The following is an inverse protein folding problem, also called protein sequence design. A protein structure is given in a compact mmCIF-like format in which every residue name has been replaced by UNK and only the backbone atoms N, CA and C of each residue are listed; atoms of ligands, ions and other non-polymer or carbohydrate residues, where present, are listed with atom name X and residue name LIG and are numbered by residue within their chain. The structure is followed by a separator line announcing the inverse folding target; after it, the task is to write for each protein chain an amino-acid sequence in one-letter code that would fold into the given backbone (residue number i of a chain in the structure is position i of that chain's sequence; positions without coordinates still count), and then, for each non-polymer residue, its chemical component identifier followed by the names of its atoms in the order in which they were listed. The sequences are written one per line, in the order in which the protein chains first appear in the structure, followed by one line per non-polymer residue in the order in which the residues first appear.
data_IF_291566487833
#
_entry.id   IF_291566487833
#
_cell.length_a   1.000
_cell.length_b   1.000
_cell.length_c   1.000
_cell.angle_alpha   90.00
_cell.angle_beta   90.00
_cell.angle_gamma   90.00
#
_symmetry.space_group_name_H-M   'P 1'
#
loop_
_entity.id
_entity.type
_entity.pdbx_description
1 polymer ?
#
# COMPACT_ATOMS: atom_id res chain seq x y z
N UNK A 1 21.05 33.59 -15.32
CA UNK A 1 19.83 33.61 -14.64
C UNK A 1 20.22 31.71 -15.30
N UNK A 2 20.44 30.87 -14.16
CA UNK A 2 20.99 29.68 -14.56
C UNK A 2 19.75 28.93 -14.52
N UNK A 3 19.16 28.50 -15.98
CA UNK A 3 17.91 27.26 -15.85
C UNK A 3 18.31 25.56 -15.04
N UNK A 4 17.29 25.85 -13.56
CA UNK A 4 17.76 24.29 -12.96
C UNK A 4 16.73 23.80 -13.65
N UNK A 5 16.89 22.16 -14.05
CA UNK A 5 16.48 21.66 -15.29
C UNK A 5 15.50 20.95 -14.38
N UNK A 6 14.21 20.78 -14.68
CA UNK A 6 13.24 19.68 -14.53
C UNK A 6 13.29 18.31 -13.76
N UNK A 7 13.20 18.83 -12.76
CA UNK A 7 13.10 17.37 -11.56
C UNK A 7 14.60 17.71 -10.04
N UNK A 8 14.85 18.42 -10.03
CA UNK A 8 15.72 19.52 -8.95
C UNK A 8 15.05 20.63 -8.23
N UNK A 9 14.37 20.00 -7.70
CA UNK A 9 14.00 21.45 -6.04
C UNK A 9 14.55 20.98 -4.93
N UNK A 10 15.57 21.49 -4.72
CA UNK A 10 16.41 21.43 -3.68
C UNK A 10 15.88 22.36 -2.20
N UNK A 11 15.96 21.95 -1.52
CA UNK A 11 15.26 22.81 0.21
C UNK A 11 14.77 23.98 -0.18
N UNK A 12 14.22 25.18 -0.06
CA UNK A 12 14.30 26.33 0.73
C UNK A 12 15.64 27.08 1.23
N UNK A 13 15.94 27.77 1.64
CA UNK A 13 17.53 28.29 1.81
C UNK A 13 16.45 28.58 3.74
N UNK A 14 17.36 27.98 4.51
CA UNK A 14 16.95 28.07 5.75
C UNK A 14 16.25 29.63 6.18
N UNK A 15 15.15 29.23 7.15
CA UNK A 15 14.10 29.89 7.90
C UNK A 15 13.53 29.31 8.92
N UNK A 16 13.68 30.10 10.11
CA UNK A 16 13.22 29.59 11.39
C UNK A 16 11.66 28.95 11.53
N UNK A 17 11.38 28.49 11.91
CA UNK A 17 9.96 27.49 12.12
C UNK A 17 9.69 28.61 13.46
N UNK A 18 8.76 28.65 13.68
CA UNK A 18 7.73 29.16 15.14
C UNK A 18 7.47 27.33 15.91
N UNK A 19 8.70 28.17 16.96
CA UNK A 19 8.37 26.88 18.17
C UNK A 19 7.23 25.49 18.17
N UNK A 20 6.38 27.16 17.96
CA UNK A 20 4.71 26.67 18.73
C UNK A 20 4.11 24.96 17.20
N UNK A 21 5.06 25.33 16.47
CA UNK A 21 4.23 24.44 15.43
C UNK A 21 5.57 23.51 15.30
N UNK A 22 6.39 23.32 15.78
CA UNK A 22 6.89 22.16 16.22
C UNK A 22 6.65 20.62 16.22
N UNK A 23 7.23 19.42 15.38
CA UNK A 23 6.81 18.62 15.14
C UNK A 23 7.30 17.53 15.64
N UNK A 24 7.20 16.15 16.72
CA UNK A 24 8.29 14.65 16.97
C UNK A 24 8.53 15.47 18.72
N UNK A 25 8.49 16.96 18.89
CA UNK A 25 8.96 17.90 19.82
C UNK A 25 8.64 16.61 21.25
N UNK A 26 9.25 15.91 22.27
CA UNK A 26 9.37 15.19 23.08
C UNK A 26 9.35 16.50 24.35
N UNK A 27 10.29 17.31 24.53
CA UNK A 27 10.21 18.82 25.36
C UNK A 27 10.51 20.16 24.59
N UNK A 28 9.73 21.07 25.17
CA UNK A 28 9.72 22.61 24.47
C UNK A 28 10.67 23.21 24.80
N UNK A 29 11.37 22.94 26.34
CA UNK A 29 12.13 23.95 27.47
C UNK A 29 13.57 23.78 26.65
N UNK A 30 14.40 23.27 25.88
CA UNK A 30 15.52 23.41 25.61
C UNK A 30 15.20 23.31 24.07
N UNK A 31 15.54 24.04 23.14
CA UNK A 31 15.42 24.21 21.27
C UNK A 31 16.93 23.93 21.48
N UNK A 32 17.65 22.97 20.78
CA UNK A 32 18.81 22.81 20.53
C UNK A 32 19.29 23.63 18.87
N UNK A 33 20.24 24.58 18.78
CA UNK A 33 20.35 25.09 17.37
C UNK A 33 19.99 24.06 16.16
N UNK A 34 20.33 22.69 16.79
CA UNK A 34 20.47 21.81 15.68
C UNK A 34 19.28 21.14 15.59
N UNK A 35 18.16 21.26 17.05
CA UNK A 35 16.98 20.97 16.64
C UNK A 35 16.30 21.80 15.08
N UNK A 36 16.48 23.08 15.54
CA UNK A 36 15.93 23.85 14.85
C UNK A 36 15.96 23.56 13.21
N UNK A 37 17.62 23.21 12.94
CA UNK A 37 17.57 22.15 11.52
C UNK A 37 16.55 21.51 11.42
N UNK A 38 17.08 20.23 12.02
CA UNK A 38 16.31 19.23 12.19
C UNK A 38 14.64 19.61 11.76
N UNK A 39 14.02 20.54 12.75
CA UNK A 39 12.61 21.30 12.29
C UNK A 39 12.79 21.42 10.91
N UNK A 40 13.42 22.40 10.55
CA UNK A 40 13.47 22.85 9.22
C UNK A 40 13.94 21.82 8.22
N UNK A 41 14.83 20.74 8.25
CA UNK A 41 14.40 19.78 7.25
C UNK A 41 13.31 19.08 7.00
N UNK A 42 12.71 18.51 7.96
CA UNK A 42 11.26 17.75 8.50
C UNK A 42 10.19 18.57 7.16
N UNK A 43 10.30 20.53 7.58
CA UNK A 43 9.46 20.94 7.15
C UNK A 43 9.28 21.23 5.36
N UNK A 44 10.75 20.84 4.97
CA UNK A 44 10.99 20.85 3.54
C UNK A 44 10.78 19.27 3.29
N UNK A 45 11.07 18.25 3.64
CA UNK A 45 10.45 16.89 3.60
C UNK A 45 9.37 16.85 3.04
N UNK A 46 8.25 17.49 4.02
CA UNK A 46 6.83 17.67 4.32
C UNK A 46 5.85 18.19 3.01
N UNK A 47 6.76 19.62 2.81
CA UNK A 47 6.17 21.09 1.60
C UNK A 47 7.00 20.92 0.32
N UNK A 48 8.60 20.40 0.33
CA UNK A 48 9.01 20.55 -0.95
C UNK A 48 9.22 19.16 -1.38
N UNK A 49 9.94 18.38 -0.74
CA UNK A 49 9.75 16.87 -1.11
C UNK A 49 8.24 16.00 -1.26
N UNK A 50 7.24 16.45 -0.46
CA UNK A 50 6.00 16.28 -0.25
C UNK A 50 6.21 14.71 0.17
N UNK A 51 6.82 14.22 1.28
CA UNK A 51 7.05 13.14 1.91
C UNK A 51 5.92 13.14 3.22
N UNK A 52 5.19 11.76 3.11
CA UNK A 52 4.07 12.09 4.23
C UNK A 52 4.21 11.69 5.44
N UNK A 53 4.02 12.90 6.36
CA UNK A 53 4.52 12.71 7.61
C UNK A 53 4.71 11.36 8.45
N UNK A 54 3.97 10.29 8.08
CA UNK A 54 3.42 9.32 9.07
C UNK A 54 5.29 8.13 8.32
N UNK A 55 5.78 8.53 6.98
CA UNK A 55 6.55 7.86 6.71
C UNK A 55 8.10 8.72 6.96
N UNK A 56 7.96 9.52 8.02
CA UNK A 56 8.55 10.42 9.01
C UNK A 56 8.99 9.72 10.06
N UNK A 57 10.44 9.13 10.57
CA UNK A 57 11.03 9.18 11.96
C UNK A 57 11.90 9.83 12.75
N UNK A 58 12.12 10.43 13.55
CA UNK A 58 13.06 10.83 14.02
C UNK A 58 13.78 10.09 15.16
N UNK A 59 14.76 10.07 15.54
CA UNK A 59 15.74 9.48 16.76
C UNK A 59 15.61 8.11 16.86
N UNK A 60 16.08 7.60 15.62
CA UNK A 60 15.92 5.79 15.25
C UNK A 60 17.32 5.34 15.76
N UNK A 61 17.25 4.75 16.60
CA UNK A 61 18.19 4.07 17.17
C UNK A 61 18.52 2.62 16.43
N UNK A 62 20.28 2.76 15.96
CA UNK A 62 21.04 2.44 14.61
C UNK A 62 22.27 1.83 15.59
N UNK A 63 22.44 0.69 15.57
CA UNK A 63 23.87 0.00 15.82
C UNK A 63 24.58 -0.17 15.02
N UNK A 64 25.58 0.76 15.16
CA UNK A 64 26.82 0.72 14.43
C UNK A 64 28.24 0.11 14.98
N UNK A 65 28.61 -1.08 14.20
CA UNK A 65 28.73 -2.09 15.21
C UNK A 65 28.64 -2.49 16.56
N UNK A 66 29.46 -2.16 17.45
CA UNK A 66 28.75 -2.64 19.14
C UNK A 66 27.94 -1.85 19.73
N UNK A 67 27.76 -0.52 19.03
CA UNK A 67 27.48 0.77 19.89
C UNK A 67 25.90 1.49 19.22
N UNK A 68 25.29 1.47 20.30
CA UNK A 68 24.10 2.39 19.44
C UNK A 68 24.11 3.80 19.37
N UNK A 69 24.11 4.20 18.16
CA UNK A 69 23.66 5.71 17.96
C UNK A 69 22.19 6.24 17.45
N UNK A 70 22.02 7.64 17.27
CA UNK A 70 20.12 8.13 16.69
C UNK A 70 20.15 8.54 15.98
N UNK A 71 19.96 8.02 14.80
CA UNK A 71 20.06 8.92 13.51
C UNK A 71 18.74 10.06 13.35
N UNK A 72 18.80 11.21 12.92
CA UNK A 72 18.08 12.60 13.20
C UNK A 72 16.55 12.16 12.94
N UNK A 73 16.61 11.95 11.41
CA UNK A 73 15.45 11.52 10.56
C UNK A 73 15.88 10.31 9.59
N UNK A 74 14.92 9.65 9.70
CA UNK A 74 14.87 8.35 8.86
C UNK A 74 13.31 8.56 7.80
N UNK A 75 13.85 8.55 6.38
CA UNK A 75 12.25 8.31 5.67
C UNK A 75 12.10 7.15 5.24
N UNK A 76 10.94 6.35 5.39
CA UNK A 76 10.69 5.40 4.73
C UNK A 76 9.60 5.56 3.51
N UNK A 77 9.78 4.59 2.64
CA UNK A 77 8.83 4.01 1.94
C UNK A 77 8.53 2.36 1.15
N UNK A 78 7.11 2.11 1.36
CA UNK A 78 6.80 0.91 1.55
C UNK A 78 7.19 0.12 2.68
N UNK A 79 6.88 0.85 4.08
CA UNK A 79 7.64 0.40 5.00
C UNK A 79 9.41 -0.08 5.60
N UNK A 80 9.96 0.11 4.16
CA UNK A 80 11.59 0.53 4.34
C UNK A 80 12.39 1.38 4.33
N UNK A 81 12.92 1.79 5.44
CA UNK A 81 14.25 2.98 5.38
C UNK A 81 14.60 3.31 3.89
N UNK A 82 14.25 4.12 3.39
CA UNK A 82 14.82 4.80 2.03
C UNK A 82 15.68 6.01 2.28
N UNK A 83 15.69 7.17 3.11
CA UNK A 83 16.51 7.98 3.42
C UNK A 83 16.73 8.55 4.64
N UNK A 84 18.23 8.59 4.70
CA UNK A 84 18.74 8.81 6.46
C UNK A 84 19.28 10.27 6.26
N UNK A 85 18.42 11.39 7.01
CA UNK A 85 19.12 12.62 7.30
C UNK A 85 20.01 12.63 8.60
N UNK A 86 21.17 13.37 8.40
CA UNK A 86 21.70 14.12 10.19
C UNK A 86 21.81 15.50 9.75
N UNK A 87 21.50 15.97 10.71
CA UNK A 87 21.05 17.49 11.44
C UNK A 87 22.34 17.84 11.85
N UNK A 88 22.74 19.09 11.34
CA UNK A 88 24.02 19.64 12.50
C UNK A 88 23.41 21.22 12.91
N UNK A 89 23.85 21.69 13.34
CA UNK A 89 23.86 23.44 13.88
C UNK A 89 24.37 24.23 12.94
N UNK A 90 23.96 25.50 12.72
CA UNK A 90 24.13 26.21 11.50
C UNK A 90 25.74 26.46 11.44
N UNK A 91 26.25 26.91 12.49
CA UNK A 91 27.66 27.13 12.98
C UNK A 91 28.90 26.09 12.79
N UNK A 92 28.05 24.78 12.37
CA UNK A 92 29.04 23.54 11.95
C UNK A 92 29.58 23.65 11.06
N UNK A 93 31.02 23.80 10.20
CA UNK A 93 31.70 23.39 9.37
C UNK A 93 31.94 22.08 8.94
N UNK A 94 32.56 21.41 9.91
CA UNK A 94 32.63 19.48 9.50
C UNK A 94 31.77 18.81 9.00
N UNK A 95 31.21 19.40 7.91
CA UNK A 95 30.30 18.58 7.01
C UNK A 95 30.98 17.29 6.01
N UNK A 96 32.19 17.04 6.20
CA UNK A 96 32.66 15.66 6.15
C UNK A 96 32.46 14.71 7.08
N UNK A 97 32.86 15.12 8.18
CA UNK A 97 32.51 13.82 9.79
C UNK A 97 30.82 13.70 9.25
N UNK A 98 30.21 15.09 9.35
CA UNK A 98 28.67 14.59 9.06
C UNK A 98 28.09 13.75 8.40
N UNK A 99 28.39 13.72 6.75
CA UNK A 99 28.18 12.91 5.64
C UNK A 99 28.61 11.62 5.75
N UNK A 100 29.79 11.00 6.56
CA UNK A 100 30.42 9.93 6.62
C UNK A 100 29.62 9.41 7.28
N UNK A 101 29.01 9.92 8.69
CA UNK A 101 28.08 9.87 9.70
C UNK A 101 26.57 9.42 9.17
N UNK A 102 26.15 9.93 8.27
CA UNK A 102 24.77 9.67 7.68
C UNK A 102 25.19 8.52 6.64
N UNK A 103 26.35 8.27 5.90
CA UNK A 103 26.55 7.34 4.90
C UNK A 103 26.44 6.08 5.98
N UNK A 104 27.47 5.93 7.12
CA UNK A 104 27.32 5.19 8.09
C UNK A 104 26.26 4.20 8.68
N UNK A 105 25.11 5.28 8.90
CA UNK A 105 23.96 5.06 9.62
C UNK A 105 22.81 4.19 8.30
N UNK A 106 23.47 4.75 7.10
CA UNK A 106 22.37 4.44 5.50
C UNK A 106 22.77 2.73 5.63
N UNK A 107 23.68 2.42 5.54
CA UNK A 107 24.53 1.24 5.62
C UNK A 107 24.40 0.66 6.66
N UNK A 108 23.95 0.32 7.60
CA UNK A 108 23.61 -0.10 8.78
C UNK A 108 22.95 -1.55 8.69
N UNK A 109 23.23 -2.53 8.88
CA UNK A 109 22.10 -3.30 8.43
C UNK A 109 21.05 -3.36 8.67
N UNK A 110 20.29 -2.95 9.90
CA UNK A 110 18.92 -2.63 9.61
C UNK A 110 18.10 -1.63 9.08
N UNK A 111 18.66 -0.51 8.48
CA UNK A 111 18.54 0.31 7.94
C UNK A 111 18.96 0.24 6.16
N UNK A 112 19.89 0.24 5.69
CA UNK A 112 20.03 -0.33 4.12
C UNK A 112 19.25 0.90 3.07
N UNK A 113 19.40 2.43 3.57
CA UNK A 113 19.10 2.93 3.14
C UNK A 113 19.67 3.56 1.57
N UNK A 114 19.00 3.74 0.66
CA UNK A 114 19.20 4.70 -0.96
C UNK A 114 19.91 5.74 -0.61
N UNK A 115 20.12 6.75 0.44
CA UNK A 115 20.01 7.78 0.28
C UNK A 115 20.63 7.75 2.07
N UNK A 116 21.73 8.93 1.70
CA UNK A 116 22.35 9.56 3.04
C UNK A 116 22.38 11.02 2.79
N UNK A 117 21.70 11.72 3.43
CA UNK A 117 21.90 13.20 3.51
C UNK A 117 22.91 14.05 4.85
N UNK A 118 23.17 15.06 4.22
CA UNK A 118 23.49 15.83 5.43
C UNK A 118 22.87 17.58 5.59
N UNK A 119 22.60 18.11 6.44
CA UNK A 119 22.24 19.44 6.26
C UNK A 119 22.81 20.25 7.78
N UNK A 120 23.06 21.25 7.38
CA UNK A 120 22.75 22.26 8.54
C UNK A 120 22.50 23.33 8.48
N UNK A 121 20.90 23.28 7.35
CA UNK A 121 20.60 24.33 7.11
C UNK A 121 21.01 24.93 5.89
N UNK A 122 22.46 25.53 5.72
CA UNK A 122 23.26 26.15 4.67
C UNK A 122 23.60 25.16 3.42
N UNK A 123 23.82 23.97 3.70
CA UNK A 123 24.28 23.09 3.15
C UNK A 123 23.29 22.03 3.09
N UNK A 124 22.82 21.27 2.11
CA UNK A 124 22.15 20.23 1.37
C UNK A 124 23.00 18.72 1.15
N UNK A 125 23.30 18.16 1.61
CA UNK A 125 24.11 17.01 0.62
C UNK A 125 23.86 16.04 0.84
N UNK A 126 23.95 15.33 -0.19
CA UNK A 126 23.30 14.32 -0.71
C UNK A 126 23.87 13.30 -1.52
N UNK A 127 24.19 12.11 -0.73
CA UNK A 127 24.86 10.97 -1.36
C UNK A 127 24.10 10.16 -1.69
N UNK A 128 23.86 9.11 -2.36
CA UNK A 128 22.90 8.33 -3.17
C UNK A 128 23.66 6.72 -3.54
N UNK A 129 23.40 5.82 -3.13
CA UNK A 129 23.70 4.21 -3.16
C UNK A 129 23.48 3.97 -4.86
N UNK A 130 24.77 3.29 -5.46
CA UNK A 130 24.77 3.21 -6.84
C UNK A 130 26.14 2.06 -6.79
N UNK A 131 25.37 0.80 -6.96
CA UNK A 131 26.37 -0.32 -7.56
C UNK A 131 27.34 -0.16 -6.29
N UNK A 132 26.46 -0.59 -4.85
CA UNK A 132 27.17 -0.59 -3.53
C UNK A 132 28.38 0.52 -3.28
N UNK A 133 28.83 1.63 -3.84
CA UNK A 133 29.55 2.69 -3.58
C UNK A 133 28.20 3.78 -3.26
N UNK A 134 29.03 4.67 -2.78
CA UNK A 134 27.87 6.07 -2.33
C UNK A 134 28.68 7.12 -3.23
N UNK A 135 27.64 7.52 -3.91
CA UNK A 135 28.17 9.09 -4.67
C UNK A 135 27.43 10.27 -4.74
N UNK A 136 28.09 11.23 -4.73
CA UNK A 136 27.26 12.41 -4.25
C UNK A 136 26.43 12.76 -5.91
N UNK A 137 25.80 13.22 -5.49
CA UNK A 137 24.20 13.49 -6.40
C UNK A 137 23.41 15.31 -6.28
N UNK A 138 23.13 15.92 -6.80
CA UNK A 138 22.64 16.81 -6.77
C UNK A 138 21.72 17.10 -5.60
N UNK A 139 20.93 15.93 -5.85
CA UNK A 139 20.11 16.29 -4.50
C UNK A 139 19.39 14.65 -4.72
N UNK A 140 18.06 14.67 -3.35
CA UNK A 140 17.34 13.21 -3.47
C UNK A 140 16.54 12.98 -4.87
N UNK A 141 16.60 12.42 -5.28
CA UNK A 141 15.59 12.00 -6.65
C UNK A 141 14.38 11.33 -6.24
N UNK A 142 13.78 11.91 -5.16
CA UNK A 142 12.46 11.18 -4.40
C UNK A 142 11.28 12.17 -5.29
N UNK A 143 10.59 10.68 -6.10
CA UNK A 143 9.68 10.74 -6.94
C UNK A 143 8.45 11.18 -5.58
N UNK A 144 8.24 12.28 -4.93
CA UNK A 144 7.07 12.67 -4.10
C UNK A 144 5.64 11.56 -4.89
N UNK A 145 4.98 10.90 -4.30
CA UNK A 145 4.31 10.15 -4.42
C UNK A 145 3.13 11.35 -5.46
N UNK A 146 2.91 11.69 -6.27
CA UNK A 146 2.14 12.89 -7.16
C UNK A 146 1.19 12.06 -6.86
N UNK A 147 0.31 12.29 -5.66
CA UNK A 147 -0.82 12.02 -5.69
C UNK A 147 -1.97 12.91 -6.79
N UNK A 148 -2.28 11.77 -7.66
CA UNK A 148 -2.86 11.85 -8.68
C UNK A 148 -4.51 12.37 -8.12
N UNK A 149 -4.61 13.76 -9.05
CA UNK A 149 -5.64 14.44 -8.48
C UNK A 149 -6.97 13.82 -8.93
N UNK A 150 -7.72 13.10 -7.67
CA UNK A 150 -8.77 12.01 -8.72
C UNK A 150 -9.96 13.05 -8.46
N UNK A 151 -10.85 13.16 -9.26
CA UNK A 151 -11.90 14.18 -9.57
C UNK A 151 -12.94 13.72 -8.26
N UNK A 152 -13.22 14.82 -7.66
CA UNK A 152 -14.23 14.37 -6.59
C UNK A 152 -15.41 13.40 -6.36
N UNK A 153 -15.98 13.38 -7.98
CA UNK A 153 -17.50 12.69 -8.08
C UNK A 153 -16.86 11.36 -8.15
N UNK A 154 -15.50 10.77 -8.77
CA UNK A 154 -15.10 9.54 -8.69
C UNK A 154 -14.56 9.33 -7.32
N UNK A 155 -13.99 10.02 -6.06
CA UNK A 155 -13.89 9.58 -5.00
C UNK A 155 -14.98 9.33 -4.33
N UNK A 156 -15.98 10.20 -4.05
CA UNK A 156 -17.19 9.97 -3.91
C UNK A 156 -18.57 8.91 -4.20
N UNK A 157 -17.60 8.36 -5.15
CA UNK A 157 -19.03 7.15 -5.62
C UNK A 157 -17.70 5.44 -5.21
N UNK A 158 -16.57 6.32 -5.39
CA UNK A 158 -15.73 5.03 -4.30
C UNK A 158 -16.00 4.31 -3.04
N UNK A 159 -16.19 5.44 -2.15
CA UNK A 159 -16.58 6.12 -1.30
C UNK A 159 -17.59 5.46 -0.40
N UNK A 160 -18.84 5.70 -1.44
CA UNK A 160 -20.17 4.94 -1.62
C UNK A 160 -19.92 3.44 -1.42
N UNK A 161 -19.62 3.02 -2.61
CA UNK A 161 -19.35 1.61 -2.42
C UNK A 161 -19.04 0.74 -1.95
N UNK A 162 -17.45 1.29 -1.11
CA UNK A 162 -16.40 0.99 -0.19
C UNK A 162 -17.20 0.70 0.84
N UNK A 163 -18.26 1.56 1.40
CA UNK A 163 -19.30 2.19 3.01
C UNK A 163 -19.67 0.60 2.97
N UNK A 164 -20.37 -0.55 1.58
CA UNK A 164 -20.82 -1.26 1.98
C UNK A 164 -20.09 -2.01 2.79
N UNK A 165 -18.64 -2.93 2.05
CA UNK A 165 -17.32 -3.51 3.03
C UNK A 165 -17.32 -2.77 4.40
N UNK A 166 -17.25 -1.53 4.60
CA UNK A 166 -16.71 -1.18 5.73
C UNK A 166 -17.63 -1.53 6.92
N UNK A 167 -19.12 -1.76 6.51
CA UNK A 167 -19.99 -2.47 7.09
C UNK A 167 -19.54 -3.42 8.00
N UNK A 168 -18.89 -4.51 7.38
CA UNK A 168 -18.50 -5.94 7.58
C UNK A 168 -16.91 -5.60 8.23
N UNK A 169 -16.33 -4.50 8.11
CA UNK A 169 -14.71 -4.38 8.62
C UNK A 169 -14.68 -5.15 9.81
N UNK A 170 -13.80 -6.33 10.20
CA UNK A 170 -13.74 -7.13 11.18
C UNK A 170 -14.35 -7.69 11.99
N UNK A 171 -15.67 -8.62 10.56
CA UNK A 171 -16.72 -9.49 11.08
C UNK A 171 -17.06 -10.10 9.95
N UNK A 172 -17.55 -11.04 10.21
CA UNK A 172 -18.27 -12.53 9.68
C UNK A 172 -19.23 -11.48 8.40
N UNK A 173 -19.61 -12.12 7.54
CA UNK A 173 -20.70 -12.08 6.87
C UNK A 173 -21.47 -12.97 6.95
N UNK A 174 -23.03 -13.25 7.54
CA UNK A 174 -23.88 -13.88 7.86
C UNK A 174 -24.46 -14.76 6.31
N UNK A 175 -24.90 -15.60 6.30
CA UNK A 175 -25.16 -16.46 4.97
C UNK A 175 -25.90 -15.66 4.01
N UNK A 176 -27.39 -14.86 5.02
CA UNK A 176 -28.24 -14.69 4.45
C UNK A 176 -28.14 -13.16 3.64
N UNK A 177 -26.62 -12.80 4.28
CA UNK A 177 -26.37 -11.61 3.78
C UNK A 177 -24.95 -11.41 2.64
N UNK A 178 -24.61 -12.59 2.40
CA UNK A 178 -23.25 -13.19 1.41
C UNK A 178 -23.44 -12.62 0.37
N UNK A 179 -24.64 -12.65 -0.59
CA UNK A 179 -24.58 -11.92 -1.63
C UNK A 179 -25.07 -10.46 -2.10
N UNK A 180 -25.47 -10.30 -0.79
CA UNK A 180 -25.30 -8.08 -1.21
C UNK A 180 -24.15 -8.02 -0.70
N UNK A 181 -23.22 -8.87 -0.06
CA UNK A 181 -22.11 -8.39 0.11
C UNK A 181 -21.29 -8.83 -1.13
N UNK A 182 -21.41 -9.75 -1.89
CA UNK A 182 -20.80 -9.91 -3.05
C UNK A 182 -21.03 -8.92 -3.96
N UNK A 183 -21.75 -8.71 -4.33
CA UNK A 183 -22.99 -7.45 -4.84
C UNK A 183 -21.84 -5.98 -4.87
N UNK A 184 -21.81 -6.12 -3.81
CA UNK A 184 -21.04 -4.81 -3.04
C UNK A 184 -19.45 -4.98 -3.70
N UNK A 185 -18.80 -6.37 -3.37
CA UNK A 185 -17.27 -6.16 -3.78
C UNK A 185 -17.57 -6.31 -5.64
N UNK A 186 -18.59 -6.47 -6.02
CA UNK A 186 -18.62 -6.59 -7.87
C UNK A 186 -18.65 -5.34 -7.63
N UNK A 187 -19.51 -4.08 -7.12
CA UNK A 187 -19.22 -2.86 -7.59
C UNK A 187 -17.79 -2.18 -7.25
N UNK A 188 -17.12 -2.26 -6.14
CA UNK A 188 -15.86 -1.99 -6.02
C UNK A 188 -15.09 -2.93 -6.95
N UNK A 189 -15.25 -3.68 -6.97
CA UNK A 189 -14.30 -4.11 -8.55
C UNK A 189 -14.36 -3.23 -10.21
N UNK A 190 -15.69 -2.44 -10.36
CA UNK A 190 -15.79 -2.08 -11.69
C UNK A 190 -14.75 -0.58 -11.18
N UNK A 191 -14.39 0.16 -10.04
CA UNK A 191 -13.80 1.25 -9.82
C UNK A 191 -11.87 0.48 -9.77
N UNK A 192 -11.87 0.00 -10.75
CA UNK A 192 -10.77 -0.78 -11.57
C UNK A 192 -9.38 0.48 -11.57
N UNK A 193 -9.72 1.54 -11.93
CA UNK A 193 -8.71 3.02 -12.62
C UNK A 193 -8.69 3.62 -11.31
N UNK A 194 -9.39 2.94 -10.57
CA UNK A 194 -8.98 3.89 -8.98
C UNK A 194 -8.23 2.63 -8.19
N UNK A 195 -8.82 1.77 -7.72
CA UNK A 195 -8.40 0.68 -7.12
C UNK A 195 -7.21 0.35 -7.19
N UNK A 196 -7.62 -0.52 -8.37
CA UNK A 196 -6.67 -1.65 -9.10
C UNK A 196 -5.82 -0.91 -10.11
N UNK A 197 -5.50 -0.06 -10.58
CA UNK A 197 -4.57 0.36 -11.33
C UNK A 197 -3.06 -0.50 -11.26
N UNK A 198 -2.56 -0.96 -10.16
CA UNK A 198 -1.45 -1.90 -10.21
C UNK A 198 -1.47 -3.56 -10.42
N UNK A 199 -2.91 -3.91 -10.31
CA UNK A 199 -3.50 -4.82 -10.87
C UNK A 199 -3.10 -4.88 -12.42
N UNK A 200 -2.75 -6.14 -12.07
CA UNK A 200 -2.64 -7.13 -13.48
C UNK A 200 -4.19 -7.57 -14.57
N UNK A 201 -4.16 -6.93 -15.44
CA UNK A 201 -5.64 -6.80 -16.30
C UNK A 201 -6.14 -8.53 -16.09
N UNK A 202 -5.80 -9.39 -16.52
CA UNK A 202 -6.08 -11.14 -16.33
C UNK A 202 -6.42 -11.30 -15.14
N UNK A 203 -5.54 -11.44 -14.21
CA UNK A 203 -6.07 -11.15 -12.80
C UNK A 203 -7.29 -10.40 -12.42
N UNK A 204 -7.46 -9.27 -12.65
CA UNK A 204 -8.59 -8.43 -12.19
C UNK A 204 -9.55 -9.04 -13.14
N UNK A 205 -9.93 -9.01 -14.07
CA UNK A 205 -10.89 -9.49 -15.31
C UNK A 205 -11.02 -10.63 -14.69
N UNK A 206 -10.22 -11.99 -14.74
CA UNK A 206 -10.51 -13.16 -14.30
C UNK A 206 -11.62 -13.10 -13.18
N UNK A 207 -10.59 -12.53 -11.80
CA UNK A 207 -12.10 -12.26 -10.69
C UNK A 207 -13.27 -11.43 -10.42
N UNK A 208 -13.28 -10.68 -11.22
CA UNK A 208 -14.17 -9.24 -11.69
C UNK A 208 -15.42 -10.43 -11.80
N UNK A 209 -14.93 -11.38 -13.27
CA UNK A 209 -16.18 -12.02 -14.26
C UNK A 209 -16.38 -13.35 -12.98
N UNK A 210 -15.75 -13.61 -12.38
CA UNK A 210 -15.83 -15.30 -11.13
C UNK A 210 -16.87 -14.74 -10.38
N UNK A 211 -17.23 -13.16 -9.49
CA UNK A 211 -17.82 -12.99 -8.43
C UNK A 211 -19.28 -12.96 -9.29
N UNK A 212 -19.30 -12.80 -10.88
CA UNK A 212 -20.95 -12.03 -10.88
C UNK A 212 -21.78 -12.97 -11.15
N UNK A 213 -21.66 -14.25 -11.02
CA UNK A 213 -22.36 -15.75 -11.03
C UNK A 213 -22.70 -15.73 -9.67
N UNK A 214 -22.25 -15.33 -8.52
CA UNK A 214 -22.39 -15.93 -7.12
C UNK A 214 -22.61 -14.51 -6.69
N UNK A 215 -22.79 -13.25 -6.94
CA UNK A 215 -23.71 -11.98 -6.39
C UNK A 215 -25.28 -11.58 -7.28
N UNK A 216 -25.08 -12.61 -8.76
CA UNK A 216 -26.24 -12.44 -9.04
C UNK A 216 -27.33 -13.08 -8.81
N UNK A 217 -27.31 -14.35 -7.90
CA UNK A 217 -28.42 -14.93 -7.18
C UNK A 217 -28.55 -16.12 -8.58
N UNK A 218 -27.48 -16.17 -9.39
CA UNK A 218 -27.60 -17.00 -10.43
C UNK A 218 -26.56 -18.59 -10.65
N UNK A 219 -27.18 -19.19 -9.39
CA UNK A 219 -26.44 -20.44 -8.77
C UNK A 219 -27.40 -21.70 -9.95
N UNK A 220 -26.58 -23.12 -10.22
CA UNK A 220 -26.39 -24.25 -10.62
C UNK A 220 -26.24 -24.59 -11.41
N UNK A 221 -26.40 -25.96 -11.64
CA UNK A 221 -25.52 -26.51 -12.30
C UNK A 221 -25.90 -26.09 -14.11
N UNK A 222 -24.79 -25.72 -14.63
CA UNK A 222 -24.37 -25.35 -16.02
C UNK A 222 -25.44 -24.24 -16.79
N UNK A 223 -25.98 -23.55 -16.05
CA UNK A 223 -26.90 -22.67 -16.68
C UNK A 223 -25.98 -21.62 -17.41
N UNK A 224 -26.43 -21.19 -18.96
CA UNK A 224 -25.42 -20.35 -19.45
C UNK A 224 -24.59 -19.30 -19.24
N UNK A 225 -25.81 -18.43 -18.41
CA UNK A 225 -25.34 -17.18 -17.77
C UNK A 225 -24.20 -17.30 -16.82
N UNK A 226 -23.87 -18.43 -15.92
CA UNK A 226 -22.88 -19.09 -15.38
C UNK A 226 -21.49 -19.49 -16.11
N UNK A 227 -21.73 -20.36 -17.13
CA UNK A 227 -21.01 -20.79 -18.10
C UNK A 227 -20.21 -19.25 -18.91
N UNK A 228 -21.31 -18.29 -19.53
CA UNK A 228 -20.50 -17.50 -19.92
C UNK A 228 -19.67 -16.18 -19.31
N UNK A 229 -19.74 -16.03 -17.80
CA UNK A 229 -18.88 -15.11 -17.58
C UNK A 229 -17.46 -16.69 -16.81
N UNK A 230 -17.71 -17.72 -16.11
CA UNK A 230 -16.70 -18.34 -15.84
C UNK A 230 -15.62 -18.82 -17.05
N UNK A 231 -16.24 -19.13 -18.10
CA UNK A 231 -15.39 -19.69 -18.55
C UNK A 231 -14.65 -18.60 -19.06
N UNK A 232 -14.93 -17.30 -19.94
CA UNK A 232 -13.60 -15.97 -19.57
C UNK A 232 -12.88 -15.86 -18.37
N UNK A 233 -13.48 -15.86 -17.54
CA UNK A 233 -13.15 -16.14 -16.17
C UNK A 233 -11.49 -16.69 -16.15
N UNK A 234 -12.14 -18.38 -16.67
CA UNK A 234 -11.13 -19.17 -16.62
C UNK A 234 -9.64 -19.10 -17.29
N UNK A 235 -10.09 -18.55 -18.40
CA UNK A 235 -8.89 -17.84 -19.60
C UNK A 235 -8.41 -16.84 -19.64
N UNK A 236 -8.63 -15.86 -18.74
CA UNK A 236 -8.26 -14.80 -18.14
C UNK A 236 -6.87 -15.04 -17.06
N UNK A 237 -7.68 -16.38 -15.95
CA UNK A 237 -6.58 -16.55 -14.92
C UNK A 237 -5.35 -17.44 -15.25
N UNK A 238 -5.99 -18.08 -16.58
CA UNK A 238 -4.96 -19.16 -17.04
C UNK A 238 -3.43 -18.10 -17.54
N UNK A 239 -4.18 -16.92 -18.60
CA UNK A 239 -2.97 -16.33 -19.04
C UNK A 239 -2.41 -15.58 -18.02
N UNK A 240 -3.39 -15.36 -17.07
CA UNK A 240 -2.29 -14.55 -15.76
C UNK A 240 -0.97 -15.41 -15.29
N UNK A 241 -1.61 -17.05 -14.81
CA UNK A 241 -0.55 -17.97 -14.16
C UNK A 241 0.53 -18.70 -15.40
N UNK A 242 0.38 -18.48 -16.67
CA UNK A 242 1.27 -18.54 -17.76
C UNK A 242 2.23 -17.61 -17.58
N UNK A 243 2.30 -16.20 -17.05
CA UNK A 243 3.48 -15.75 -16.56
C UNK A 243 4.53 -15.62 -15.61
N UNK A 244 3.85 -16.61 -14.90
CA UNK A 244 4.23 -17.29 -14.20
C UNK A 244 5.67 -18.69 -14.20
N UNK A 245 4.77 -19.48 -15.21
CA UNK A 245 5.11 -20.52 -15.66
C UNK A 245 4.37 -21.77 -15.00
N UNK A 246 3.18 -21.51 -14.11
CA UNK A 246 2.41 -22.21 -13.55
C UNK A 246 1.30 -23.13 -14.04
N UNK A 247 1.18 -22.84 -15.36
CA UNK A 247 0.15 -23.47 -16.06
C UNK A 247 0.25 -25.28 -16.94
N UNK A 248 0.07 -26.35 -16.51
CA UNK A 248 0.38 -27.14 -16.99
C UNK A 248 -0.79 -27.52 -17.91
N UNK A 249 -0.31 -28.79 -18.65
CA UNK A 249 -1.35 -29.76 -19.51
C UNK A 249 -2.71 -29.80 -19.07
N UNK A 250 -2.91 -30.28 -17.27
CA UNK A 250 -4.18 -30.44 -16.53
C UNK A 250 -4.69 -29.05 -16.62
N UNK A 251 -4.68 -28.49 -16.16
CA UNK A 251 -4.80 -26.66 -16.71
C UNK A 251 -5.34 -26.40 -17.74
N UNK A 252 -4.72 -26.76 -18.81
CA UNK A 252 -5.05 -26.19 -20.49
C UNK A 252 -6.17 -27.13 -20.91
N UNK A 253 -6.50 -28.38 -20.24
CA UNK A 253 -7.87 -29.05 -20.97
C UNK A 253 -8.73 -29.43 -19.54
N UNK A 254 -8.61 -28.48 -18.72
CA UNK A 254 -9.79 -28.36 -17.96
C UNK A 254 -11.50 -28.48 -18.61
N UNK A 255 -12.35 -29.16 -18.18
CA UNK A 255 -14.11 -29.46 -18.64
C UNK A 255 -14.23 -29.06 -17.29
N UNK A 256 -15.52 -28.64 -17.59
CA UNK A 256 -17.02 -28.03 -16.76
C UNK A 256 -16.47 -27.25 -15.61
N UNK A 257 -17.30 -26.80 -14.68
CA UNK A 257 -16.90 -25.49 -14.18
C UNK A 257 -16.31 -25.82 -12.76
N UNK A 258 -16.67 -26.75 -12.01
CA UNK A 258 -15.93 -27.65 -11.09
C UNK A 258 -14.24 -27.83 -11.01
N UNK A 259 -13.94 -28.38 -12.02
CA UNK A 259 -12.83 -28.93 -12.75
C UNK A 259 -12.00 -27.18 -12.73
N UNK A 260 -12.53 -26.25 -13.40
CA UNK A 260 -12.00 -24.96 -13.92
C UNK A 260 -11.64 -24.66 -12.11
N UNK A 261 -12.56 -23.88 -11.37
CA UNK A 261 -12.90 -23.86 -10.01
C UNK A 261 -11.78 -24.31 -9.25
N UNK A 262 -11.60 -25.98 -9.00
CA UNK A 262 -10.54 -26.11 -8.59
C UNK A 262 -9.07 -25.93 -8.82
N UNK A 263 -8.83 -25.83 -10.14
CA UNK A 263 -7.45 -25.18 -10.64
C UNK A 263 -7.28 -23.78 -10.48
N UNK A 264 -7.94 -22.43 -10.45
CA UNK A 264 -7.95 -21.73 -10.22
C UNK A 264 -7.70 -20.97 -8.98
N UNK A 265 -8.28 -22.16 -8.45
CA UNK A 265 -8.12 -21.83 -6.62
C UNK A 265 -6.60 -22.74 -6.22
N UNK A 266 -6.19 -23.64 -7.17
CA UNK A 266 -5.12 -24.70 -6.60
C UNK A 266 -3.91 -23.41 -7.18
N UNK A 267 -3.59 -22.89 -8.06
CA UNK A 267 -3.08 -21.77 -8.84
C UNK A 267 -2.44 -20.73 -8.15
N UNK A 268 -3.82 -20.03 -7.70
CA UNK A 268 -4.02 -18.92 -6.62
C UNK A 268 -3.64 -19.55 -5.21
N UNK A 269 -3.41 -20.35 -4.67
CA UNK A 269 -2.82 -20.59 -3.46
C UNK A 269 -1.30 -20.82 -3.90
N UNK A 270 -0.86 -21.48 -5.08
CA UNK A 270 0.69 -21.53 -4.95
C UNK A 270 1.15 -19.99 -5.67
N UNK A 271 0.54 -18.98 -5.94
CA UNK A 271 0.66 -18.01 -5.79
C UNK A 271 0.61 -17.20 -4.44
N UNK A 272 0.20 -17.45 -3.64
CA UNK A 272 -0.10 -16.88 -2.00
C UNK A 272 1.07 -17.28 -1.58
N UNK A 273 1.92 -18.69 -2.12
CA UNK A 273 3.50 -18.96 -1.01
C UNK A 273 4.23 -18.90 -1.82
N UNK A 274 3.98 -17.94 -2.70
CA UNK A 274 4.92 -17.45 -3.87
C UNK A 274 5.41 -16.38 -4.27
N UNK A 275 4.80 -15.07 -3.57
CA UNK A 275 4.80 -13.80 -3.57
C UNK A 275 6.24 -12.77 -4.35
N UNK A 276 7.16 -14.09 -5.04
CA UNK A 276 8.55 -13.24 -5.72
C UNK A 276 8.06 -11.97 -6.52
N UNK A 277 8.42 -11.07 -6.64
CA UNK A 277 8.43 -9.97 -8.10
C UNK A 277 6.85 -9.46 -7.98
N UNK A 278 5.88 -10.01 -7.22
CA UNK A 278 4.37 -9.31 -7.02
C UNK A 278 4.96 -8.03 -6.62
N UNK A 279 3.33 -7.00 -6.38
CA UNK A 279 3.62 -5.70 -5.39
C UNK A 279 2.49 -6.75 -4.43
N UNK A 280 2.86 -5.52 -3.35
CA UNK A 280 1.69 -5.53 -2.52
C UNK A 280 0.17 -5.59 -2.70
N UNK A 281 -0.27 -4.57 -3.35
CA UNK A 281 -1.42 -4.50 -3.94
C UNK A 281 -1.61 -6.24 -5.15
N UNK A 282 -1.26 -6.35 -5.85
CA UNK A 282 -1.09 -7.80 -6.49
C UNK A 282 -1.13 -9.05 -5.48
N UNK A 283 -0.51 -9.24 -4.52
CA UNK A 283 -0.25 -9.99 -3.52
C UNK A 283 -1.69 -10.05 -3.06
N UNK A 284 -2.39 -8.65 -2.25
CA UNK A 284 -3.56 -8.65 -1.78
C UNK A 284 -4.93 -9.29 -2.55
N UNK A 285 -4.67 -8.76 -4.10
CA UNK A 285 -5.49 -9.16 -4.64
C UNK A 285 -5.68 -10.66 -5.37
N UNK A 286 -4.62 -11.15 -5.25
CA UNK A 286 -4.81 -13.11 -5.33
C UNK A 286 -5.08 -13.59 -4.44
N UNK A 287 -4.63 -12.97 -3.19
CA UNK A 287 -5.63 -13.44 -1.80
C UNK A 287 -7.32 -13.14 -1.94
N UNK A 288 -7.69 -12.11 -1.85
CA UNK A 288 -9.31 -11.86 -2.60
C UNK A 288 -9.70 -13.14 -3.41
N UNK A 289 -9.10 -13.03 -4.55
CA UNK A 289 -9.45 -13.94 -5.77
C UNK A 289 -9.25 -15.59 -5.03
N UNK A 290 -7.76 -15.81 -4.69
CA UNK A 290 -8.36 -17.07 -4.14
C UNK A 290 -9.77 -17.66 -2.90
N UNK A 291 -9.52 -16.61 -2.23
CA UNK A 291 -10.82 -16.72 -1.14
C UNK A 291 -11.91 -16.72 -1.68
N UNK A 292 -12.28 -16.30 -2.86
CA UNK A 292 -13.82 -15.96 -3.73
C UNK A 292 -13.85 -17.56 -4.38
N UNK A 293 -12.69 -18.06 -4.83
CA UNK A 293 -12.53 -19.53 -5.30
C UNK A 293 -12.94 -20.29 -4.64
N UNK A 294 -12.53 -20.21 -3.28
CA UNK A 294 -13.28 -21.44 -2.64
C UNK A 294 -14.26 -20.54 -1.70
N UNK A 295 -15.03 -19.75 -1.43
CA UNK A 295 -16.22 -19.31 -1.12
C UNK A 295 -16.98 -20.03 -2.15
N UNK A 296 -16.17 -19.86 -3.61
CA UNK A 296 -17.41 -20.21 -4.68
C UNK A 296 -18.01 -21.63 -4.90
N UNK A 297 -16.45 -22.75 -4.75
CA UNK A 297 -16.56 -24.15 -4.52
C UNK A 297 -17.14 -24.38 -3.45
N UNK A 298 -17.14 -23.85 -2.31
CA UNK A 298 -18.30 -24.05 -1.06
C UNK A 298 -19.44 -24.15 -1.75
N UNK A 299 -19.82 -23.00 -2.11
CA UNK A 299 -21.30 -22.33 -2.21
C UNK A 299 -22.06 -23.32 -3.90
N UNK A 300 -21.15 -24.15 -4.36
CA UNK A 300 -21.56 -24.88 -5.62
C UNK A 300 -21.78 -26.17 -4.95
N UNK A 301 -21.01 -26.60 -3.60
CA UNK A 301 -21.34 -28.22 -3.45
C UNK A 301 -22.56 -27.93 -2.60
N UNK A 302 -23.03 -26.80 -2.02
CA UNK A 302 -24.53 -26.94 -1.38
C UNK A 302 -25.20 -26.42 -1.92
N UNK A 303 -25.49 -25.61 -2.98
CA UNK A 303 -26.46 -25.06 -4.13
C UNK A 303 -26.94 -24.23 -2.61
N UNK A 304 -26.00 -23.00 -1.78
CA UNK A 304 -26.53 -21.96 -1.01
C UNK A 304 -25.31 -21.45 -0.96
N UNK A 305 -25.64 -19.72 -0.20
CA UNK A 305 -24.53 -18.91 0.32
C UNK A 305 -24.15 -19.51 1.83
N UNK A 306 -22.42 -19.44 1.83
CA UNK A 306 -22.18 -19.61 3.54
C UNK A 306 -21.65 -18.51 3.75
N UNK A 307 -21.60 -18.02 5.42
CA UNK A 307 -21.10 -17.38 6.13
C UNK A 307 -20.06 -17.20 5.19
N UNK A 308 -19.68 -15.94 5.31
CA UNK A 308 -18.17 -15.10 4.74
C UNK A 308 -17.44 -14.91 5.84
N UNK A 309 -16.29 -15.33 5.69
CA UNK A 309 -15.08 -15.68 7.14
C UNK A 309 -14.76 -14.22 6.95
N UNK A 310 -14.30 -13.83 8.67
CA UNK A 310 -13.90 -12.44 8.31
C UNK A 310 -12.56 -12.23 7.70
N UNK A 311 -11.85 -13.30 7.83
CA UNK A 311 -10.54 -13.11 6.91
C UNK A 311 -10.91 -12.66 5.65
N UNK A 312 -11.98 -13.08 5.23
CA UNK A 312 -12.07 -12.59 3.47
C UNK A 312 -12.00 -10.92 3.36
N UNK A 313 -12.90 -10.52 4.21
CA UNK A 313 -13.81 -9.21 4.92
C UNK A 313 -12.43 -8.69 5.33
N UNK A 314 -11.16 -9.06 5.50
CA UNK A 314 -10.05 -8.37 6.25
C UNK A 314 -9.35 -8.35 4.74
N UNK A 315 -9.17 -9.29 3.99
CA UNK A 315 -8.28 -9.19 2.61
C UNK A 315 -8.58 -7.96 1.90
N UNK A 316 -9.70 -7.82 1.68
CA UNK A 316 -10.59 -6.70 0.92
C UNK A 316 -10.35 -5.49 1.57
N UNK A 317 -10.71 -5.47 2.89
CA UNK A 317 -9.90 -3.90 3.94
C UNK A 317 -8.49 -3.85 3.16
N UNK A 318 -7.71 -4.64 3.15
CA UNK A 318 -6.10 -4.35 3.31
C UNK A 318 -5.63 -4.60 1.48
N UNK A 319 -6.87 -4.55 0.81
CA UNK A 319 -6.76 -4.54 -0.37
C UNK A 319 -7.26 -2.84 -0.78
N UNK A 320 -8.28 -2.54 -0.38
CA UNK A 320 -8.72 -0.91 -0.45
C UNK A 320 -7.66 0.04 0.64
N UNK A 321 -7.02 -0.54 1.41
CA UNK A 321 -6.22 0.36 2.33
C UNK A 321 -5.24 1.33 1.78
N UNK A 322 -4.60 1.06 0.91
CA UNK A 322 -3.89 1.67 -0.21
C UNK A 322 -4.11 2.98 -0.40
N UNK A 323 -5.40 2.84 -1.31
CA UNK A 323 -6.25 4.17 -1.90
C UNK A 323 -6.80 5.02 -0.45
N UNK A 324 -7.42 4.83 0.65
CA UNK A 324 -7.56 5.47 1.87
C UNK A 324 -6.19 6.46 2.04
N UNK A 325 -5.34 5.53 2.43
CA UNK A 325 -3.98 6.03 2.95
C UNK A 325 -3.13 7.10 1.72
N UNK A 326 -3.35 6.90 0.57
CA UNK A 326 -2.73 7.14 -0.32
C UNK A 326 -3.50 8.34 -1.04
N UNK A 327 -4.76 8.24 -1.67
CA UNK A 327 -5.31 9.17 -2.03
C UNK A 327 -6.44 9.82 -1.07
N UNK A 328 -6.80 9.66 -0.37
CA UNK A 328 -7.67 10.74 0.43
C UNK A 328 -7.17 10.62 2.09
N UNK A 329 -5.86 10.66 2.36
CA UNK A 329 -5.12 10.73 3.21
C UNK A 329 -5.68 10.59 4.60
N UNK A 330 -6.46 9.39 4.28
CA UNK A 330 -7.15 8.63 5.91
C UNK A 330 -6.60 7.17 5.95
N UNK A 331 -6.76 7.21 7.02
CA UNK A 331 -6.20 5.62 7.96
C UNK A 331 -7.70 4.83 8.25
N UNK A 332 -7.83 3.49 7.84
CA UNK A 332 -8.78 2.87 8.24
C UNK A 332 -8.10 2.40 9.60
N UNK A 333 -9.12 2.42 10.88
CA UNK A 333 -8.58 1.51 12.23
C UNK A 333 -7.99 0.49 12.14
N UNK A 334 -7.01 0.34 13.04
CA UNK A 334 -6.31 -1.02 13.41
C UNK A 334 -7.46 -1.96 14.19
N UNK A 335 -7.38 -3.34 13.91
CA UNK A 335 -8.42 -4.54 14.56
C UNK A 335 -8.55 -3.80 15.73
N UNK A 336 -7.53 -3.69 16.36
CA UNK A 336 -7.74 -3.58 17.84
C UNK A 336 -8.02 -2.77 18.17
N UNK A 337 -8.25 -1.22 17.80
CA UNK A 337 -9.41 0.07 18.17
C UNK A 337 -10.59 0.13 17.94
N UNK A 338 -11.33 -1.15 18.93
CA UNK A 338 -12.94 -1.18 18.88
C UNK A 338 -13.52 -0.26 18.89
N UNK A 339 -13.82 1.30 19.46
CA UNK A 339 -14.09 2.34 19.54
C UNK A 339 -13.86 2.86 17.98
N UNK A 340 -12.65 2.74 17.53
CA UNK A 340 -12.97 3.73 16.13
C UNK A 340 -14.11 2.48 14.84
N UNK A 341 -13.72 1.21 15.38
CA UNK A 341 -14.55 0.00 14.48
C UNK A 341 -16.00 0.15 14.68
N UNK A 342 -16.16 0.30 15.94
CA UNK A 342 -17.79 1.07 16.44
C UNK A 342 -17.93 2.38 15.34
N UNK A 343 -17.57 3.52 15.80
CA UNK A 343 -17.74 4.16 14.86
C UNK A 343 -18.25 3.98 13.18
N UNK A 344 -16.45 3.35 13.05
CA UNK A 344 -17.07 2.92 11.14
C UNK A 344 -18.55 2.31 11.10
N UNK A 345 -19.24 1.29 11.94
CA UNK A 345 -20.15 0.35 11.50
C UNK A 345 -21.04 1.37 11.79
N UNK A 346 -21.24 2.07 12.68
CA UNK A 346 -22.35 3.35 12.86
C UNK A 346 -22.45 4.01 11.72
N UNK A 347 -21.37 4.52 11.25
CA UNK A 347 -21.44 5.77 9.96
C UNK A 347 -21.44 4.78 8.39
N UNK A 348 -21.40 3.61 8.66
CA UNK A 348 -21.71 2.87 7.63
C UNK A 348 -22.81 1.58 7.92
N UNK A 349 -23.92 1.74 8.08
CA UNK A 349 -25.39 1.06 8.19
C UNK A 349 -25.60 0.41 6.76
N UNK A 350 -25.34 -0.86 7.32
CA UNK A 350 -25.59 -1.92 6.19
C UNK A 350 -26.92 -1.83 5.75
N UNK A 351 -27.27 -1.51 4.82
CA UNK A 351 -28.26 -1.41 3.39
C UNK A 351 -28.12 -1.94 2.30
N UNK A 352 -28.69 -3.59 2.41
CA UNK A 352 -28.83 -4.40 1.35
C UNK A 352 -29.94 -3.41 0.18
N UNK A 353 -29.19 -2.57 -0.76
CA UNK A 353 -30.21 -2.75 -2.03
C UNK A 353 -30.15 -3.80 -2.97
#
# INVERSE_FOLDING_TARGET
MLLIPEGEMPPKPYYDINPEAYIFVKKKESISPEEKVRQWAIFELLSTYRININNINIEIPIKVGRKYHYADIIVYRNHLPCIVIECKRQDDDDLNSGIDQAVSYATASEIRASYAVLTNGKEWIVKRRINQGWCLVPDIEYEADKLELVEASSALDVIDKVRAILHWIYRQVPADQAGHFLFALHDIMLCKRFLFKEVNDDLWLGTELFIRPIAGKFWGKDEPYTRQNVDPAYDNFISYFDRFGIVDDQARSAIGLESKITIIKLRLEELVKNTQGMTHVEVSFIRVAFFIAEYLEQSLKFEQYSDIPEGIVNEIVELVRPFWETKLGMRLPDRLDKDAIDAIHAWCPWNPR
#
